data_IF_769552642503
#
_entry.id   IF_769552642503
#
_cell.length_a   1.000
_cell.length_b   1.000
_cell.length_c   1.000
_cell.angle_alpha   90.00
_cell.angle_beta   90.00
_cell.angle_gamma   90.00
#
_symmetry.space_group_name_H-M   'P 1'
#
loop_
_entity.id
_entity.type
_entity.pdbx_description
1 polymer ?
#
# COMPACT_ATOMS: atom_id res chain seq x y z
N UNK A 1 -8.77 -6.39 59.01
CA UNK A 1 -9.60 -6.88 57.64
C UNK A 1 -9.59 -5.40 56.79
N UNK A 2 -8.44 -4.92 55.60
CA UNK A 2 -8.56 -4.15 55.38
C UNK A 2 -7.73 -3.88 53.87
N UNK A 3 -7.77 -4.88 53.07
CA UNK A 3 -6.61 -4.66 51.76
C UNK A 3 -6.84 -3.81 50.53
N UNK A 4 -6.63 -2.73 50.17
CA UNK A 4 -6.96 -2.06 49.34
C UNK A 4 -5.89 -2.34 48.57
N UNK A 5 -6.91 -2.81 46.81
CA UNK A 5 -6.69 -3.34 45.87
C UNK A 5 -6.20 -2.33 44.98
N UNK A 6 -5.08 -2.09 44.97
CA UNK A 6 -4.89 -1.36 43.66
C UNK A 6 -4.81 -1.60 42.37
N UNK A 7 -5.58 -0.89 41.93
CA UNK A 7 -5.68 -0.84 40.50
C UNK A 7 -4.34 -0.69 39.46
N UNK A 8 -3.62 -1.79 38.41
CA UNK A 8 -3.17 -1.27 37.73
C UNK A 8 -3.34 -1.32 36.70
N UNK A 9 -3.80 -0.27 36.17
CA UNK A 9 -3.95 0.26 34.37
C UNK A 9 -2.63 -0.03 33.67
N UNK A 10 -2.73 -1.17 32.99
CA UNK A 10 -1.75 -1.59 31.81
C UNK A 10 -2.29 -0.58 30.58
N UNK A 11 -2.05 0.45 30.41
CA UNK A 11 -2.23 1.00 28.97
C UNK A 11 -1.69 0.21 27.94
N UNK A 12 -2.34 0.10 26.85
CA UNK A 12 -2.11 -1.19 25.80
C UNK A 12 -1.89 0.35 24.92
N UNK A 13 -0.50 -0.06 24.46
CA UNK A 13 0.19 0.89 23.64
C UNK A 13 -0.68 0.42 22.00
N UNK A 14 -1.51 1.19 21.66
CA UNK A 14 -1.77 0.72 20.34
C UNK A 14 -0.62 0.94 19.30
N UNK A 15 -0.41 -0.24 18.83
CA UNK A 15 0.77 0.21 18.01
C UNK A 15 0.02 0.10 16.91
N UNK A 16 0.02 1.50 15.82
CA UNK A 16 -0.25 1.87 14.77
C UNK A 16 0.72 1.60 13.75
N UNK A 17 0.72 -0.04 13.38
CA UNK A 17 2.35 -0.25 12.54
C UNK A 17 1.73 0.02 11.28
N UNK A 18 2.69 0.86 10.87
CA UNK A 18 2.66 1.49 9.58
C UNK A 18 2.93 0.04 8.34
N UNK A 19 1.55 -0.71 8.57
CA UNK A 19 1.98 -2.01 7.74
C UNK A 19 1.33 -1.78 6.34
N UNK A 20 1.73 -1.95 5.38
CA UNK A 20 1.25 -1.73 3.79
C UNK A 20 0.35 -2.84 4.06
N UNK A 21 -0.98 -2.58 3.28
CA UNK A 21 -2.45 -2.57 2.94
C UNK A 21 -3.08 -2.86 4.41
N UNK A 22 -3.31 -2.52 5.35
CA UNK A 22 -3.81 -2.89 7.06
C UNK A 22 -5.38 -3.11 6.71
N UNK A 23 -5.99 -3.50 7.70
CA UNK A 23 -7.60 -3.29 7.96
C UNK A 23 -8.44 -4.04 6.60
N UNK A 24 -9.37 -3.43 6.01
CA UNK A 24 -10.23 -3.68 5.36
C UNK A 24 -9.42 -4.21 3.53
N UNK A 25 -8.07 -3.52 3.62
CA UNK A 25 -7.55 -3.77 2.67
C UNK A 25 -6.70 -5.40 2.56
N UNK A 26 -6.76 -6.26 3.44
CA UNK A 26 -6.87 -7.57 2.80
C UNK A 26 -5.30 -7.85 3.28
N UNK A 27 -4.33 -7.13 3.40
CA UNK A 27 -2.97 -7.04 3.25
C UNK A 27 -2.57 -7.37 1.54
N UNK A 28 -0.98 -7.55 1.35
CA UNK A 28 -0.39 -7.42 0.30
C UNK A 28 -1.14 -8.14 -0.96
N UNK A 29 -0.79 -7.62 -2.11
CA UNK A 29 -1.48 -8.39 -3.25
C UNK A 29 0.14 -8.53 -3.67
N UNK A 30 0.27 -7.81 -4.12
CA UNK A 30 2.24 -7.72 -5.08
C UNK A 30 2.73 -5.90 -4.53
N UNK A 31 3.67 -6.28 -5.57
CA UNK A 31 4.24 -4.88 -5.69
C UNK A 31 4.23 -4.50 -6.91
N UNK A 32 4.04 -3.09 -7.14
CA UNK A 32 4.09 -2.52 -8.21
C UNK A 32 5.82 -1.55 -8.63
N UNK A 33 6.61 -1.74 -8.74
CA UNK A 33 7.96 -1.42 -8.54
C UNK A 33 7.75 -1.32 -6.78
N UNK A 34 8.23 -0.19 -6.54
CA UNK A 34 8.14 0.42 -5.19
C UNK A 34 6.58 0.46 -4.09
N UNK A 35 5.61 0.89 -4.49
CA UNK A 35 3.90 0.69 -4.42
C UNK A 35 3.43 -0.35 -4.44
N UNK A 36 3.38 -0.39 -3.01
CA UNK A 36 2.06 -1.92 -2.26
C UNK A 36 0.76 -2.02 -3.52
N UNK A 37 0.50 -3.15 -4.28
CA UNK A 37 -0.13 -3.08 -4.41
C UNK A 37 -1.18 -4.22 -2.75
N UNK A 38 -2.41 -3.48 -2.82
CA UNK A 38 -3.34 -4.18 -1.89
C UNK A 38 -4.80 -5.72 -2.33
N UNK A 39 -5.26 -6.36 -1.43
CA UNK A 39 -5.90 -7.12 -2.17
C UNK A 39 -7.04 -6.58 -2.64
N UNK A 40 -7.46 -5.95 -2.11
CA UNK A 40 -8.95 -4.60 -2.46
C UNK A 40 -8.31 -4.19 -3.57
N UNK A 41 -7.29 -4.49 -4.62
CA UNK A 41 -7.08 -3.59 -5.71
C UNK A 41 -6.46 -2.20 -5.31
N UNK A 42 -6.12 -1.49 -4.43
CA UNK A 42 -5.86 -0.23 -4.39
C UNK A 42 -4.55 -0.01 -4.09
N UNK A 43 -4.36 1.13 -4.42
CA UNK A 43 -2.32 1.09 -3.79
C UNK A 43 -2.65 2.05 -2.47
N UNK A 44 -1.41 1.11 -2.07
CA UNK A 44 -1.21 1.54 -0.51
C UNK A 44 -0.31 2.71 -0.42
N UNK A 45 -0.64 3.34 0.69
CA UNK A 45 -0.28 5.01 0.70
C UNK A 45 1.19 4.89 1.89
N UNK A 46 1.75 3.89 2.13
CA UNK A 46 3.15 3.79 2.74
C UNK A 46 3.96 3.81 1.81
N UNK A 47 4.83 4.56 2.12
CA UNK A 47 6.08 5.24 1.87
C UNK A 47 7.14 4.64 1.30
N UNK A 48 7.38 3.40 2.66
CA UNK A 48 7.81 2.60 2.10
C UNK A 48 8.50 1.71 0.60
N UNK A 49 9.40 1.20 0.65
CA UNK A 49 9.50 1.06 -0.99
C UNK A 49 9.13 -0.98 -0.79
N UNK A 50 8.10 -1.58 -1.82
CA UNK A 50 7.71 -3.28 -1.89
C UNK A 50 9.02 -3.87 -1.63
N UNK A 51 9.64 -3.66 -3.19
CA UNK A 51 10.83 -4.31 -2.67
C UNK A 51 11.74 -4.25 -1.92
N UNK A 52 11.97 -3.69 -1.20
CA UNK A 52 12.78 -4.08 0.17
C UNK A 52 12.00 -4.88 0.90
N UNK A 53 10.91 -4.66 1.51
CA UNK A 53 9.40 -4.83 1.98
C UNK A 53 9.70 -6.65 2.04
N UNK A 54 8.93 -7.10 0.32
CA UNK A 54 9.59 -8.29 0.31
C UNK A 54 10.23 -8.76 0.26
N UNK A 55 11.55 -8.78 0.66
CA UNK A 55 12.58 -9.04 0.41
C UNK A 55 14.07 -9.14 -0.01
N UNK A 56 14.12 -8.18 -1.03
CA UNK A 56 15.47 -7.59 -1.32
C UNK A 56 16.49 -8.75 -2.18
N UNK A 57 16.12 -9.47 -2.33
CA UNK A 57 17.00 -10.62 -3.09
C UNK A 57 16.63 -10.09 -4.93
N UNK A 58 15.71 -9.13 -5.64
CA UNK A 58 14.96 -8.76 -6.39
C UNK A 58 16.54 -7.71 -7.01
N UNK A 59 17.20 -7.17 -5.97
CA UNK A 59 18.24 -5.81 -6.30
C UNK A 59 19.14 -6.41 -6.72
N UNK A 60 19.80 -7.70 -7.00
CA UNK A 60 20.99 -8.21 -7.14
C UNK A 60 21.12 -8.11 -8.62
N UNK A 61 19.82 -8.75 -9.64
CA UNK A 61 19.50 -8.57 -10.59
C UNK A 61 19.71 -7.42 -11.78
N UNK A 62 19.22 -6.39 -11.11
CA UNK A 62 19.36 -5.37 -12.07
C UNK A 62 17.85 -4.71 -12.41
N UNK A 63 16.69 -5.58 -12.51
CA UNK A 63 15.85 -5.84 -12.42
C UNK A 63 14.74 -5.02 -11.53
N UNK A 64 14.73 -3.82 -11.27
CA UNK A 64 14.02 -3.26 -10.58
C UNK A 64 12.51 -3.04 -11.32
N UNK A 65 11.49 -4.02 -10.38
CA UNK A 65 10.20 -4.06 -10.95
C UNK A 65 9.68 -2.90 -11.60
N UNK A 66 9.01 -3.39 -12.67
CA UNK A 66 8.25 -1.86 -13.76
C UNK A 66 7.63 -0.70 -12.27
N UNK A 67 8.42 0.30 -12.27
CA UNK A 67 7.47 1.10 -11.68
C UNK A 67 5.65 1.76 -12.84
N UNK A 68 4.95 1.79 -11.84
CA UNK A 68 3.50 2.20 -12.76
C UNK A 68 4.31 3.05 -13.98
N UNK A 69 3.45 2.44 -15.02
CA UNK A 69 3.93 3.27 -16.09
C UNK A 69 2.08 4.27 -16.34
N UNK A 70 2.37 5.25 -17.05
CA UNK A 70 1.16 6.07 -17.71
C UNK A 70 0.70 5.14 -19.13
N UNK A 71 -0.66 4.83 -18.57
CA UNK A 71 -1.65 4.42 -19.62
C UNK A 71 -2.03 5.50 -20.60
N UNK A 72 -2.51 5.63 -21.86
CA UNK A 72 -3.27 6.74 -22.99
C UNK A 72 -4.60 5.78 -22.92
N UNK A 73 -4.65 4.90 -22.65
CA UNK A 73 -5.82 4.03 -22.65
C UNK A 73 -6.78 4.41 -21.46
N UNK A 74 -8.69 4.16 -22.15
CA UNK A 74 -9.18 3.85 -20.75
C UNK A 74 -9.35 3.13 -19.83
N UNK A 75 -8.20 2.43 -19.77
CA UNK A 75 -7.94 1.25 -18.44
C UNK A 75 -6.82 1.37 -17.81
N UNK A 76 -6.85 1.96 -17.09
CA UNK A 76 -5.64 2.16 -16.10
C UNK A 76 -6.14 1.29 -14.64
N UNK A 77 -5.62 0.34 -14.72
CA UNK A 77 -5.70 -0.74 -13.49
C UNK A 77 -4.55 -0.62 -12.61
N UNK A 78 -5.11 -0.58 -11.02
CA UNK A 78 -4.02 -0.57 -10.58
C UNK A 78 -2.76 -1.87 -10.00
N UNK A 79 -3.94 -3.06 -10.42
CA UNK A 79 -2.99 -4.35 -10.85
C UNK A 79 -2.31 -4.50 -12.05
N UNK A 80 -2.57 -3.65 -12.79
CA UNK A 80 -1.60 -3.98 -14.44
C UNK A 80 -0.71 -3.28 -14.45
N UNK A 81 -0.62 -2.42 -13.26
CA UNK A 81 0.70 -1.31 -12.83
C UNK A 81 0.33 -0.27 -13.67
N UNK A 82 -0.83 -0.01 -14.30
CA UNK A 82 -0.56 1.51 -15.43
C UNK A 82 -1.47 2.66 -14.03
N UNK A 83 -1.29 3.56 -14.30
CA UNK A 83 -1.65 4.39 -14.13
C UNK A 83 -2.33 5.98 -15.00
N UNK A 84 -3.58 6.44 -14.96
CA UNK A 84 -4.15 7.63 -15.64
C UNK A 84 -3.62 8.79 -14.75
N UNK A 85 -3.86 9.96 -15.48
CA UNK A 85 -3.31 11.46 -15.05
C UNK A 85 -4.89 12.37 -15.23
N UNK A 86 -5.49 12.70 -14.15
CA UNK A 86 -6.99 13.25 -14.03
C UNK A 86 -6.28 14.80 -15.16
N UNK A 87 -7.33 15.57 -15.14
CA UNK A 87 -7.13 16.77 -15.42
C UNK A 87 -6.22 18.22 -14.98
N UNK A 88 -5.96 17.80 -13.14
CA UNK A 88 -5.55 18.63 -12.11
C UNK A 88 -3.73 17.86 -12.16
N UNK A 89 -3.59 17.20 -13.28
CA UNK A 89 -2.08 16.32 -12.97
C UNK A 89 -2.04 15.43 -11.83
N UNK A 90 -2.63 14.82 -11.12
CA UNK A 90 -3.07 14.21 -10.32
C UNK A 90 -3.15 12.60 -10.72
N UNK A 91 -1.66 11.79 -10.53
CA UNK A 91 -1.91 10.11 -10.52
C UNK A 91 -2.96 9.24 -9.83
N UNK A 92 -3.60 8.84 -10.83
CA UNK A 92 -3.98 7.62 -10.13
C UNK A 92 -4.94 6.20 -11.16
N UNK A 93 -4.60 5.78 -10.01
CA UNK A 93 -5.32 4.11 -10.89
C UNK A 93 -6.77 3.81 -10.56
N UNK A 94 -7.24 2.81 -11.36
CA UNK A 94 -8.66 1.97 -10.60
C UNK A 94 -8.89 0.73 -9.54
N UNK A 95 -8.99 0.62 -8.82
CA UNK A 95 -8.86 -0.47 -8.26
C UNK A 95 -10.10 -1.91 -8.70
N UNK A 96 -9.93 -2.81 -8.47
CA UNK A 96 -10.61 -3.87 -8.86
C UNK A 96 -12.46 -3.42 -8.68
N UNK A 97 -12.65 -2.69 -7.46
CA UNK A 97 -14.16 -2.71 -6.76
C UNK A 97 -14.28 -1.39 -7.82
N UNK A 98 -13.80 -0.56 -8.95
CA UNK A 98 -13.84 0.73 -9.74
C UNK A 98 -14.10 2.01 -9.13
N UNK A 99 -12.92 2.01 -8.10
CA UNK A 99 -12.82 2.97 -7.23
C UNK A 99 -11.64 3.75 -7.62
N UNK A 100 -11.18 4.86 -7.62
CA UNK A 100 -9.77 5.83 -7.58
C UNK A 100 -9.22 5.64 -6.65
N UNK A 101 -8.08 5.04 -6.88
CA UNK A 101 -6.74 4.92 -5.70
C UNK A 101 -5.50 5.98 -6.58
N UNK A 102 -5.20 6.65 -5.35
CA UNK A 102 -4.22 7.98 -5.89
C UNK A 102 -2.77 7.35 -5.80
N UNK A 103 -1.70 7.31 -6.90
CA UNK A 103 -0.76 7.76 -6.17
C UNK A 103 0.28 8.35 -6.12
N UNK A 104 1.14 8.14 -5.11
CA UNK A 104 2.27 8.93 -4.70
C UNK A 104 2.75 9.73 -5.45
N UNK A 105 3.37 10.98 -5.66
CA UNK A 105 4.27 11.50 -6.45
C UNK A 105 5.94 11.74 -6.29
#
# INVERSE_FOLDING_TARGET
>A
MGTAAILLSTAVAAQAANTPCSGRKGGIAGCQGDTFICNDGSVSASKRSCSVYMGGAVGLLGGGSPQMAPTVGADCSCRSGAYCTGPRGGRYCMTDGGQKSYLRK
#
